data_IF_526204272328
#
_entry.id   IF_526204272328
#
_cell.length_a   1.000
_cell.length_b   1.000
_cell.length_c   1.000
_cell.angle_alpha   90.00
_cell.angle_beta   90.00
_cell.angle_gamma   90.00
#
_symmetry.space_group_name_H-M   'P 1'
#
loop_
_entity.id
_entity.type
_entity.pdbx_description
1 polymer ?
#
# COMPACT_ATOMS: atom_id res chain seq x y z
N UNK A 1 6.14 2.37 -2.87
CA UNK A 1 5.75 1.40 -4.21
C UNK A 1 4.84 2.17 -4.96
N UNK A 2 3.36 2.35 -4.16
CA UNK A 2 2.29 2.60 -4.89
C UNK A 2 2.10 4.14 -5.64
N UNK A 3 3.12 4.96 -4.73
CA UNK A 3 3.04 6.56 -5.13
C UNK A 3 3.99 6.67 -6.29
N UNK A 4 5.32 5.87 -6.57
CA UNK A 4 5.72 5.52 -7.15
C UNK A 4 5.34 5.24 -8.91
N UNK A 5 4.05 4.08 -8.83
CA UNK A 5 3.30 3.25 -9.71
C UNK A 5 2.43 4.78 -10.18
N UNK A 6 1.44 5.31 -9.33
CA UNK A 6 0.86 6.33 -9.53
C UNK A 6 1.27 7.27 -10.05
N UNK A 7 2.73 8.39 -9.78
CA UNK A 7 3.23 9.00 -10.31
C UNK A 7 3.44 8.75 -11.70
N UNK A 8 3.88 8.11 -12.51
CA UNK A 8 4.37 7.27 -13.63
C UNK A 8 3.20 6.40 -14.56
N UNK A 9 2.41 6.29 -13.61
CA UNK A 9 1.24 5.18 -14.72
C UNK A 9 0.65 5.94 -16.02
N UNK A 10 0.75 7.51 -16.22
CA UNK A 10 0.02 8.11 -17.37
C UNK A 10 1.49 7.73 -18.21
N UNK A 11 2.33 7.41 -18.16
CA UNK A 11 3.66 7.88 -18.91
C UNK A 11 3.80 6.29 -19.59
N UNK A 12 4.03 5.72 -18.40
CA UNK A 12 4.35 4.07 -18.65
C UNK A 12 3.19 2.87 -18.78
N UNK A 13 2.00 3.51 -18.13
CA UNK A 13 1.07 2.11 -17.65
C UNK A 13 1.44 1.93 -16.73
N UNK A 14 0.36 1.10 -15.59
CA UNK A 14 0.76 0.22 -14.59
C UNK A 14 1.52 -0.80 -14.69
N UNK A 15 0.58 -1.90 -15.46
CA UNK A 15 1.10 -3.12 -16.45
C UNK A 15 2.97 -2.89 -16.50
N UNK A 16 3.54 -2.21 -17.12
CA UNK A 16 4.71 -1.90 -17.48
C UNK A 16 5.65 -1.81 -16.35
N UNK A 17 5.38 -0.68 -15.65
CA UNK A 17 5.85 -0.87 -13.99
C UNK A 17 5.68 -2.30 -12.96
N UNK A 18 4.40 -2.93 -12.74
CA UNK A 18 3.88 -3.61 -12.12
C UNK A 18 5.51 -5.06 -12.53
N UNK A 19 5.30 -5.25 -13.90
CA UNK A 19 6.49 -6.06 -14.49
C UNK A 19 7.81 -5.68 -14.04
N UNK A 20 8.11 -4.63 -13.94
CA UNK A 20 9.59 -3.57 -13.75
C UNK A 20 9.91 -4.24 -12.13
N UNK A 21 8.86 -4.22 -11.62
CA UNK A 21 8.76 -3.94 -10.17
C UNK A 21 8.49 -5.48 -9.46
N UNK A 22 8.73 -6.08 -9.62
CA UNK A 22 7.55 -7.73 -9.86
C UNK A 22 6.75 -7.94 -8.64
N UNK A 23 5.41 -7.00 -8.99
CA UNK A 23 4.27 -7.14 -8.31
C UNK A 23 3.31 -7.70 -9.37
N UNK A 24 2.04 -8.17 -8.67
CA UNK A 24 1.12 -8.16 -9.78
C UNK A 24 0.31 -6.60 -9.89
N UNK A 25 -0.26 -6.34 -10.86
CA UNK A 25 -1.08 -5.32 -10.71
C UNK A 25 -2.37 -5.31 -9.67
N UNK A 26 -2.89 -6.42 -9.51
CA UNK A 26 -3.65 -6.33 -8.59
C UNK A 26 -3.49 -5.92 -6.93
N UNK A 27 -1.96 -6.14 -7.11
CA UNK A 27 -1.66 -5.87 -5.58
C UNK A 27 -1.41 -4.18 -5.68
N UNK A 28 -1.30 -3.26 -6.75
CA UNK A 28 -1.43 -2.34 -6.71
C UNK A 28 -2.60 -1.42 -6.73
N UNK A 29 -4.01 -1.96 -6.98
CA UNK A 29 -5.05 -1.91 -6.97
C UNK A 29 -5.71 -1.98 -5.59
N UNK A 30 -5.29 -3.23 -4.72
CA UNK A 30 -5.62 -3.42 -3.31
C UNK A 30 -4.67 -2.51 -2.63
N UNK A 31 -3.25 -2.31 -2.82
CA UNK A 31 -2.67 -1.21 -1.63
C UNK A 31 -3.85 0.39 -2.10
N UNK A 32 -4.31 0.60 -3.52
CA UNK A 32 -4.64 1.49 -3.37
C UNK A 32 -6.11 1.70 -2.60
N UNK A 33 -6.87 0.56 -3.09
CA UNK A 33 -8.10 0.59 -1.76
C UNK A 33 -7.92 0.64 -0.69
N UNK A 34 -6.94 -0.33 0.16
CA UNK A 34 -6.30 -0.20 1.52
C UNK A 34 -6.35 1.12 2.18
N UNK A 35 -5.61 2.43 0.97
CA UNK A 35 -5.50 3.13 1.77
C UNK A 35 -6.70 4.64 1.52
N UNK A 36 -7.50 4.45 0.57
CA UNK A 36 -8.84 5.21 0.59
C UNK A 36 -9.49 5.53 1.54
N UNK A 37 -9.85 3.34 1.88
CA UNK A 37 -10.83 2.35 2.70
C UNK A 37 -9.62 1.68 3.85
N UNK A 38 -9.24 2.22 5.13
CA UNK A 38 -8.46 2.00 5.94
C UNK A 38 -9.08 0.38 6.56
N UNK A 39 -10.42 0.12 6.49
CA UNK A 39 -11.15 -0.52 6.90
C UNK A 39 -11.18 -1.93 6.26
N UNK A 40 -10.88 -1.74 4.93
CA UNK A 40 -10.61 -2.76 4.60
C UNK A 40 -9.33 -3.48 4.50
N UNK A 41 -7.94 -2.85 5.64
CA UNK A 41 -7.42 -4.00 6.14
C UNK A 41 -7.55 -5.11 7.15
N UNK A 42 -6.61 -5.67 7.21
CA UNK A 42 -6.75 -6.85 8.05
C UNK A 42 -6.85 -6.36 9.63
N UNK A 43 -7.40 -7.14 10.35
CA UNK A 43 -7.75 -6.42 11.74
C UNK A 43 -6.65 -6.77 13.05
N UNK A 44 -5.77 -7.62 11.83
CA UNK A 44 -4.40 -7.69 12.86
C UNK A 44 -3.18 -6.03 12.39
N UNK A 45 -3.51 -6.14 11.31
CA UNK A 45 -2.83 -4.63 10.96
C UNK A 45 -2.57 -3.04 11.53
N UNK A 46 -4.57 -3.42 11.55
CA UNK A 46 -5.30 -2.11 12.70
C UNK A 46 -4.44 -2.38 13.91
N UNK A 47 -4.51 -3.48 14.50
CA UNK A 47 -3.57 -3.72 16.09
C UNK A 47 -1.97 -3.45 16.00
N UNK A 48 -1.61 -4.29 14.93
CA UNK A 48 -0.49 -3.57 15.11
C UNK A 48 0.43 -1.99 14.96
N UNK A 49 -0.76 -1.28 14.04
CA UNK A 49 -0.46 -0.25 14.15
C UNK A 49 -0.65 0.53 15.39
N UNK A 50 -1.70 0.39 16.23
CA UNK A 50 -2.06 0.96 17.75
C UNK A 50 -1.32 0.22 18.40
N UNK A 51 -0.38 -1.03 18.65
CA UNK A 51 0.51 -0.94 19.01
C UNK A 51 1.93 -0.34 19.14
N UNK A 52 2.19 -0.34 17.66
CA UNK A 52 3.25 0.48 17.56
C UNK A 52 3.51 1.76 17.85
N UNK A 53 1.99 2.74 17.93
CA UNK A 53 1.96 3.76 18.55
C UNK A 53 2.31 3.81 19.51
N UNK A 54 1.90 2.69 20.85
CA UNK A 54 1.94 2.75 21.89
C UNK A 54 3.44 2.63 22.71
N UNK A 55 3.81 1.25 21.98
CA UNK A 55 5.73 1.36 21.60
C UNK A 55 6.29 2.55 21.51
N UNK A 56 6.14 3.47 20.33
CA UNK A 56 6.52 4.74 20.20
C UNK A 56 6.43 5.97 21.60
N UNK A 57 5.35 5.41 22.64
CA UNK A 57 5.27 6.72 23.30
C UNK A 57 5.96 6.51 24.55
N UNK A 58 6.22 5.28 24.62
CA UNK A 58 7.02 4.70 25.76
C UNK A 58 8.82 5.29 25.77
N UNK A 59 9.35 4.54 24.27
CA UNK A 59 10.24 5.19 24.09
C UNK A 59 10.43 6.05 23.44
#
# INVERSE_FOLDING_TARGET
MVDFIHNNKDRYGVEAICRILPIAPSTYYRTLDLTDNPEHRAKRDLHDEYHAEQIKRIW
#
